data_IF_789051998369
#
_entry.id   IF_789051998369
#
_cell.length_a   1.000
_cell.length_b   1.000
_cell.length_c   1.000
_cell.angle_alpha   90.00
_cell.angle_beta   90.00
_cell.angle_gamma   90.00
#
_symmetry.space_group_name_H-M   'P 1'
#
loop_
_entity.id
_entity.type
_entity.pdbx_description
1 polymer ?
#
# COMPACT_ATOMS: atom_id res chain seq x y z
N UNK A 1 8.33 12.62 6.17
CA UNK A 1 8.65 10.93 5.81
C UNK A 1 8.43 10.84 4.02
N UNK A 2 9.16 9.80 3.53
CA UNK A 2 8.65 9.69 2.13
C UNK A 2 7.65 8.04 2.03
N UNK A 3 6.32 8.57 2.15
CA UNK A 3 5.66 7.46 2.61
C UNK A 3 5.36 6.53 1.51
N UNK A 4 5.37 6.95 0.08
CA UNK A 4 5.45 6.63 -1.24
C UNK A 4 6.52 5.42 -1.24
N UNK A 5 7.59 5.77 -1.02
CA UNK A 5 8.82 4.80 -0.65
C UNK A 5 8.56 3.54 0.10
N UNK A 6 8.29 4.05 1.22
CA UNK A 6 7.56 2.86 2.48
C UNK A 6 6.27 1.85 1.75
N UNK A 7 5.53 2.76 1.50
CA UNK A 7 4.32 2.04 0.96
C UNK A 7 5.13 0.83 -0.65
N UNK A 8 5.87 1.36 -1.09
CA UNK A 8 6.18 0.67 -2.65
C UNK A 8 6.89 -0.69 -1.89
N UNK A 9 8.04 -0.18 -0.90
CA UNK A 9 8.63 -1.62 -0.64
C UNK A 9 7.81 -1.86 0.52
N UNK A 10 6.89 -2.09 1.17
CA UNK A 10 6.02 -3.30 1.73
C UNK A 10 5.45 -3.68 0.93
N UNK A 11 4.83 -2.92 -0.27
CA UNK A 11 4.20 -3.55 -0.99
C UNK A 11 5.10 -4.85 -2.02
N UNK A 12 6.20 -4.66 -2.29
CA UNK A 12 7.26 -5.27 -3.04
C UNK A 12 7.20 -6.45 -2.33
N UNK A 13 6.94 -6.62 -0.52
CA UNK A 13 7.40 -7.60 0.07
C UNK A 13 6.07 -8.45 0.31
N UNK A 14 5.05 -7.89 -0.29
CA UNK A 14 3.95 -8.31 0.43
C UNK A 14 3.04 -9.05 -0.85
N UNK A 15 3.61 -8.60 -1.98
CA UNK A 15 3.23 -9.07 -3.55
C UNK A 15 4.39 -9.26 -4.36
N UNK A 16 4.81 -10.36 -3.62
CA UNK A 16 5.87 -10.85 -4.51
C UNK A 16 6.02 -11.06 -6.19
N UNK A 17 4.83 -11.39 -6.89
CA UNK A 17 4.53 -11.97 -7.95
C UNK A 17 3.99 -10.30 -8.94
N UNK A 18 4.02 -9.10 -8.11
CA UNK A 18 3.70 -7.64 -8.62
C UNK A 18 4.63 -7.05 -8.02
N UNK A 19 5.97 -7.67 -8.03
CA UNK A 19 7.37 -6.91 -7.62
C UNK A 19 7.43 -6.17 -8.67
N UNK A 20 7.92 -6.32 -9.71
CA UNK A 20 8.53 -5.56 -11.13
C UNK A 20 7.59 -4.85 -11.46
N UNK A 21 6.58 -4.92 -11.83
CA UNK A 21 5.33 -4.09 -11.97
C UNK A 21 4.82 -3.14 -11.03
N UNK A 22 5.04 -3.07 -9.61
CA UNK A 22 5.47 -1.93 -8.62
C UNK A 22 6.47 -1.27 -8.36
N UNK A 23 7.44 -1.76 -9.09
CA UNK A 23 9.24 -1.07 -9.50
C UNK A 23 8.69 -0.45 -10.63
N UNK A 24 8.13 -0.48 -11.77
CA UNK A 24 8.07 0.41 -12.82
C UNK A 24 7.04 1.38 -12.97
N UNK A 25 5.83 0.98 -11.96
CA UNK A 25 4.78 1.58 -12.20
C UNK A 25 5.19 3.22 -11.38
N UNK A 26 5.23 3.98 -12.80
CA UNK A 26 5.39 5.45 -11.97
C UNK A 26 4.46 6.36 -12.38
N UNK A 27 2.97 5.90 -12.62
CA UNK A 27 1.90 6.61 -13.11
C UNK A 27 0.92 7.40 -11.72
N UNK A 28 0.41 8.35 -11.84
CA UNK A 28 -0.05 9.41 -10.39
C UNK A 28 -0.98 8.64 -9.55
N UNK A 29 -1.69 7.77 -9.91
CA UNK A 29 -2.12 7.14 -9.13
C UNK A 29 -1.97 5.82 -8.41
N UNK A 30 -1.06 5.23 -9.12
CA UNK A 30 -0.19 4.02 -7.98
C UNK A 30 0.46 4.86 -7.16
N UNK A 31 1.40 5.80 -7.28
CA UNK A 31 2.01 6.39 -6.45
C UNK A 31 1.40 7.35 -5.45
N UNK A 32 0.16 7.81 -5.66
CA UNK A 32 -0.95 8.53 -4.47
C UNK A 32 -1.54 7.04 -3.71
N UNK A 33 -1.51 5.65 -4.23
CA UNK A 33 -2.05 4.72 -3.73
C UNK A 33 -1.21 4.04 -2.79
N UNK A 34 0.01 4.17 -3.25
CA UNK A 34 1.42 3.23 -2.44
C UNK A 34 1.95 4.54 -1.40
N UNK A 35 1.70 5.92 -1.59
CA UNK A 35 1.80 6.81 -0.21
C UNK A 35 0.78 6.81 0.38
N UNK A 36 -0.75 6.74 0.55
CA UNK A 36 -1.59 6.36 1.44
C UNK A 36 -1.68 5.10 1.89
N UNK A 37 -1.03 4.23 1.56
CA UNK A 37 -0.99 2.71 1.79
C UNK A 37 0.59 3.27 2.85
N UNK A 38 1.40 3.76 2.73
CA UNK A 38 2.62 3.87 3.47
C UNK A 38 2.39 4.45 4.63
N UNK A 39 1.48 5.73 4.53
CA UNK A 39 1.18 6.59 5.72
C UNK A 39 -0.30 5.56 6.75
N UNK A 40 -0.82 4.70 5.78
CA UNK A 40 -1.78 3.96 6.91
C UNK A 40 -1.05 2.84 7.64
N UNK A 41 -0.12 2.32 6.92
CA UNK A 41 0.53 1.42 8.22
C UNK A 41 1.36 1.47 8.82
N UNK A 42 2.28 3.17 8.45
CA UNK A 42 3.12 3.72 9.75
C UNK A 42 2.19 4.04 10.47
N UNK A 43 1.21 4.37 10.36
CA UNK A 43 0.21 4.74 11.87
C UNK A 43 -0.35 3.32 12.32
N UNK A 44 -0.80 2.22 11.54
CA UNK A 44 -1.26 1.17 12.10
C UNK A 44 0.16 0.88 13.00
N UNK A 45 1.40 0.74 12.60
CA UNK A 45 2.23 0.24 13.33
C UNK A 45 2.95 1.17 14.82
N UNK A 46 2.38 2.22 14.65
CA UNK A 46 2.67 3.16 15.79
C UNK A 46 1.61 2.41 16.76
N UNK A 47 0.35 2.55 16.29
CA UNK A 47 -0.98 2.24 16.99
C UNK A 47 -0.79 0.68 17.81
N UNK A 48 0.44 0.15 16.87
CA UNK A 48 0.48 -1.16 17.78
C UNK A 48 1.34 -1.62 19.10
N UNK A 49 2.59 -0.15 18.76
CA UNK A 49 3.68 0.10 19.98
C UNK A 49 2.66 1.07 21.37
N UNK A 50 1.77 1.55 20.88
CA UNK A 50 1.00 1.58 21.92
C UNK A 50 0.58 0.88 23.37
N UNK A 51 0.73 1.08 24.42
CA UNK A 51 0.82 0.55 25.22
C UNK A 51 -0.13 0.21 25.70
N UNK A 52 -1.81 0.83 25.77
CA UNK A 52 -3.24 0.50 25.16
C UNK A 52 -3.57 0.85 24.63
N UNK A 53 -3.52 0.27 23.20
CA UNK A 53 -4.16 0.27 21.38
C UNK A 53 -5.69 0.25 21.55
N UNK A 54 -6.45 1.33 20.90
CA UNK A 54 -7.52 0.75 20.97
C UNK A 54 -8.02 0.49 19.82
N UNK A 55 -8.66 -0.69 20.12
CA UNK A 55 -8.99 -2.13 19.46
C UNK A 55 -10.16 -1.31 18.42
N UNK A 56 -11.02 -0.60 18.12
CA UNK A 56 -11.71 0.19 16.98
C UNK A 56 -10.92 0.81 16.25
N UNK A 57 -9.76 1.84 16.62
CA UNK A 57 -8.85 2.50 16.07
C UNK A 57 -7.92 1.72 14.94
N UNK A 58 -7.36 0.51 15.69
CA UNK A 58 -6.31 -0.32 14.88
C UNK A 58 -7.58 -1.93 13.77
N UNK A 59 -8.86 -1.56 14.34
CA UNK A 59 -9.50 -2.08 13.13
C UNK A 59 -9.68 -1.53 11.95
N UNK A 60 -9.95 -0.18 12.34
CA UNK A 60 -10.02 1.00 11.12
C UNK A 60 -8.76 0.75 10.12
N UNK A 61 -7.91 1.13 11.11
CA UNK A 61 -6.48 1.41 10.21
C UNK A 61 -6.22 -0.02 9.64
N UNK A 62 -6.34 -1.51 10.05
CA UNK A 62 -6.22 -2.53 9.26
C UNK A 62 -7.22 -2.93 8.04
N UNK A 63 -8.13 -2.35 8.49
CA UNK A 63 -9.26 -2.45 7.10
C UNK A 63 -8.67 -1.55 5.81
N UNK A 64 -8.21 0.10 6.60
CA UNK A 64 -8.34 1.03 5.69
C UNK A 64 -6.76 0.39 4.86
N UNK A 65 -5.70 -0.14 5.54
CA UNK A 65 -4.74 -1.26 5.24
C UNK A 65 -5.01 -2.06 3.77
N UNK A 66 -6.15 -3.21 4.30
CA UNK A 66 -6.33 -4.01 3.88
C UNK A 66 -7.68 -3.22 1.73
N UNK A 67 -7.85 -2.45 2.52
CA UNK A 67 -8.93 -2.16 1.05
C UNK A 67 -7.96 -1.03 0.14
N UNK A 68 -6.63 -0.88 0.80
CA UNK A 68 -5.33 0.19 0.02
C UNK A 68 -4.92 -0.88 -0.71
N UNK A 69 -4.76 -2.21 -0.24
CA UNK A 69 -3.90 -3.07 -0.84
C UNK A 69 -5.18 -3.61 -2.01
N UNK A 70 -6.20 -4.05 -1.18
CA UNK A 70 -6.49 -4.46 -2.59
C UNK A 70 -7.05 -3.32 -4.04
N UNK A 71 -7.34 -2.58 -3.81
CA UNK A 71 -7.12 -1.21 -4.99
C UNK A 71 -5.58 -1.16 -5.65
N UNK A 72 -4.63 -1.30 -5.06
CA UNK A 72 -3.80 -1.18 -5.59
C UNK A 72 -3.06 -2.79 -6.34
N UNK A 73 -3.89 -4.24 -5.55
CA UNK A 73 -3.71 -4.96 -6.85
C UNK A 73 -4.47 -4.92 -8.22
N UNK A 74 -6.02 -4.47 -7.90
CA UNK A 74 -6.99 -3.98 -8.79
C UNK A 74 -6.03 -3.23 -9.88
N UNK A 75 -5.62 -1.82 -9.47
CA UNK A 75 -4.64 -1.45 -10.95
C UNK A 75 -3.38 -2.04 -11.26
N UNK A 76 -2.59 -2.58 -10.69
CA UNK A 76 -1.36 -3.60 -10.98
C UNK A 76 -2.05 -4.99 -12.23
N UNK A 77 -3.65 -5.11 -11.62
CA UNK A 77 -4.02 -5.86 -12.58
C UNK A 77 -4.83 -5.30 -13.98
N UNK A 78 -5.25 -4.22 -13.70
CA UNK A 78 -5.91 -3.65 -14.77
C UNK A 78 -4.83 -3.03 -16.08
N UNK A 79 -3.55 -2.46 -15.36
CA UNK A 79 -2.68 -2.10 -15.61
C UNK A 79 -1.83 -3.48 -16.11
N UNK A 80 -2.60 -4.28 -17.47
CA UNK A 80 -1.96 -5.25 -18.15
C UNK A 80 -0.56 -5.16 -19.10
N UNK A 81 0.14 -5.81 -19.58
CA UNK A 81 1.65 -5.47 -20.28
C UNK A 81 0.70 -4.87 -22.12
N UNK A 82 -0.11 -5.26 -22.13
CA UNK A 82 -1.07 -4.82 -23.69
C UNK A 82 -1.37 -3.48 -23.73
N UNK A 83 -1.03 -2.07 -22.92
CA UNK A 83 -1.46 -1.07 -22.88
C UNK A 83 0.25 -0.04 -22.81
N UNK A 84 1.08 -0.70 -23.32
CA UNK A 84 2.20 -0.13 -23.99
C UNK A 84 2.78 -0.86 -25.21
N UNK A 85 2.01 -0.42 -26.32
CA UNK A 85 2.60 -0.55 -27.81
C UNK A 85 3.10 0.31 -28.39
#
# INVERSE_FOLDING_TARGET
MDFEKVGRSRMMMRLPRHRKQISDANFLAINALLGAYGQAAVKRDELREQRTPDPTIMAEYEDLCQKLEDDIIRILASVSPRMVR
#
